data_IF_846962450031
#
_entry.id   IF_846962450031
#
_cell.length_a   1.000
_cell.length_b   1.000
_cell.length_c   1.000
_cell.angle_alpha   90.00
_cell.angle_beta   90.00
_cell.angle_gamma   90.00
#
_symmetry.space_group_name_H-M   'P 1'
#
loop_
_entity.id
_entity.type
_entity.pdbx_description
1 polymer ?
#
# COMPACT_ATOMS: atom_id res chain seq x y z
N UNK A 1 8.39 -27.52 24.20
CA UNK A 1 8.94 -26.53 23.93
C UNK A 1 7.87 -25.72 22.75
N UNK A 2 7.01 -24.99 22.92
CA UNK A 2 6.14 -24.25 21.74
C UNK A 2 7.08 -23.21 21.39
N UNK A 3 7.79 -23.75 19.59
CA UNK A 3 7.95 -22.63 18.66
C UNK A 3 7.20 -21.57 18.79
N UNK A 4 7.55 -20.35 19.16
CA UNK A 4 6.87 -19.05 18.90
C UNK A 4 7.45 -18.73 17.12
N UNK A 5 6.44 -19.16 16.17
CA UNK A 5 6.50 -19.02 14.91
C UNK A 5 6.25 -17.39 14.64
N UNK A 6 6.84 -16.23 14.70
CA UNK A 6 6.26 -15.16 14.62
C UNK A 6 6.72 -14.62 12.89
N UNK A 7 5.66 -14.86 12.26
CA UNK A 7 5.00 -14.25 11.00
C UNK A 7 4.79 -12.85 10.71
N UNK A 8 5.88 -12.20 9.99
CA UNK A 8 5.79 -10.77 9.70
C UNK A 8 5.38 -10.07 8.10
N UNK A 9 4.33 -9.44 7.84
CA UNK A 9 3.69 -9.04 7.16
C UNK A 9 4.00 -7.58 6.56
N UNK A 10 4.06 -7.17 4.89
CA UNK A 10 4.07 -5.61 4.93
C UNK A 10 2.68 -5.37 4.26
N UNK A 11 2.10 -4.65 4.70
CA UNK A 11 0.62 -4.14 4.42
C UNK A 11 1.04 -2.63 3.62
N UNK A 12 0.46 -2.61 2.70
CA UNK A 12 -0.10 -1.38 1.76
C UNK A 12 -1.34 -0.97 1.53
N UNK A 13 -1.47 0.65 2.38
CA UNK A 13 -2.59 1.34 2.06
C UNK A 13 -2.51 2.32 1.39
N UNK A 14 -3.79 2.26 1.01
CA UNK A 14 -4.04 3.43 0.11
C UNK A 14 -5.03 4.21 0.76
N UNK A 15 -4.70 6.09 0.46
CA UNK A 15 -5.59 6.49 0.88
C UNK A 15 -6.04 7.49 -0.83
N UNK A 16 -7.47 7.71 -1.15
CA UNK A 16 -7.78 7.44 -2.19
C UNK A 16 -8.94 8.45 -2.33
N UNK A 17 -9.47 9.49 -2.95
CA UNK A 17 -10.39 10.64 -3.05
C UNK A 17 -11.51 9.69 -4.33
N UNK A 18 -12.48 9.38 -4.19
CA UNK A 18 -13.43 8.97 -5.37
C UNK A 18 -14.62 9.71 -4.98
N UNK A 19 -15.35 10.71 -6.42
CA UNK A 19 -16.42 10.96 -6.38
C UNK A 19 -17.49 10.24 -6.41
N UNK A 20 -18.51 10.38 -5.68
CA UNK A 20 -19.55 9.16 -6.00
C UNK A 20 -21.06 10.32 -6.16
N UNK A 21 -21.95 9.35 -6.11
CA UNK A 21 -23.28 10.27 -6.22
C UNK A 21 -24.28 9.03 -5.33
N UNK A 22 -25.35 9.65 -4.36
CA UNK A 22 -25.66 9.42 -3.62
C UNK A 22 -27.18 10.33 -3.88
N UNK A 23 -28.10 10.07 -4.04
CA UNK A 23 -29.49 10.97 -4.60
C UNK A 23 -29.14 11.76 -4.95
N UNK A 24 -28.47 12.17 -6.04
CA UNK A 24 -28.23 13.04 -6.91
C UNK A 24 -27.09 14.06 -6.44
N UNK A 25 -26.45 13.93 -5.39
CA UNK A 25 -25.86 14.65 -4.81
C UNK A 25 -24.20 14.14 -5.05
N UNK A 26 -23.49 15.14 -5.28
CA UNK A 26 -22.09 14.66 -5.74
C UNK A 26 -21.52 14.56 -4.37
N UNK A 27 -20.66 13.34 -4.11
CA UNK A 27 -19.90 13.18 -2.62
C UNK A 27 -18.33 13.28 -3.19
N UNK A 28 -17.36 14.11 -2.62
CA UNK A 28 -16.02 13.30 -2.35
C UNK A 28 -15.91 12.67 -0.98
N UNK A 29 -15.76 11.35 -1.56
CA UNK A 29 -15.21 10.46 -0.79
C UNK A 29 -13.98 10.19 -0.16
N UNK A 30 -13.59 10.30 1.13
CA UNK A 30 -12.32 9.22 1.06
C UNK A 30 -12.07 8.70 1.10
N UNK A 31 -11.56 7.72 0.93
CA UNK A 31 -11.33 6.01 1.34
C UNK A 31 -10.04 5.08 1.68
N UNK A 32 -9.82 4.98 2.59
CA UNK A 32 -8.80 3.90 2.99
C UNK A 32 -8.75 2.76 2.18
N UNK A 33 -7.60 1.71 1.15
CA UNK A 33 -7.87 0.69 1.56
C UNK A 33 -6.52 -0.21 0.99
N UNK A 34 -6.56 -1.43 2.00
CA UNK A 34 -5.60 -2.05 2.04
C UNK A 34 -5.50 -2.53 0.36
N UNK A 35 -4.27 -2.38 -0.45
CA UNK A 35 -4.09 -2.78 -1.56
C UNK A 35 -2.72 -3.28 -2.31
N UNK A 36 -2.28 -4.02 -1.41
CA UNK A 36 -1.08 -4.94 -1.24
C UNK A 36 -0.65 -5.77 0.37
N UNK A 37 -0.12 -6.81 0.21
CA UNK A 37 -0.43 -7.51 1.46
C UNK A 37 0.92 -8.74 1.28
N UNK A 38 2.09 -8.44 1.71
CA UNK A 38 3.15 -9.47 1.24
C UNK A 38 3.90 -9.82 2.59
N UNK A 39 3.98 -11.60 2.29
CA UNK A 39 4.26 -12.17 3.51
C UNK A 39 6.14 -12.28 3.32
N UNK A 40 6.68 -12.21 4.50
CA UNK A 40 8.08 -11.98 4.78
C UNK A 40 8.66 -13.15 4.87
N UNK A 41 8.21 -13.79 6.59
CA UNK A 41 8.99 -15.01 7.13
C UNK A 41 8.97 -14.18 8.42
N UNK A 42 9.54 -15.05 9.23
CA UNK A 42 10.12 -14.90 10.80
C UNK A 42 10.92 -13.87 10.95
N UNK A 43 11.96 -13.77 10.28
CA UNK A 43 13.28 -12.58 10.51
C UNK A 43 12.29 -11.19 10.38
N UNK A 44 12.72 -10.56 11.86
CA UNK A 44 12.06 -9.28 11.42
C UNK A 44 13.37 -8.23 11.00
N UNK A 45 14.66 -8.30 10.87
CA UNK A 45 15.37 -7.19 9.89
C UNK A 45 14.62 -7.17 8.49
N UNK A 46 14.76 -8.82 7.82
CA UNK A 46 14.32 -8.48 6.77
C UNK A 46 12.63 -7.94 6.59
N UNK A 47 12.06 -8.15 7.73
CA UNK A 47 10.38 -7.43 7.59
C UNK A 47 11.08 -5.59 7.77
N UNK A 48 11.84 -5.71 8.46
CA UNK A 48 11.85 -3.47 8.56
C UNK A 48 12.48 -3.41 7.15
N UNK A 49 13.77 -4.80 6.87
CA UNK A 49 14.19 -3.74 4.87
C UNK A 49 13.20 -4.02 4.41
N UNK A 50 12.05 -4.97 3.99
CA UNK A 50 11.10 -4.76 2.97
C UNK A 50 9.62 -4.07 3.43
N UNK A 51 9.84 -3.83 4.64
CA UNK A 51 9.10 -1.95 4.59
C UNK A 51 9.65 -0.75 4.28
N UNK A 52 10.91 -0.37 4.72
CA UNK A 52 11.84 0.50 4.34
C UNK A 52 11.46 0.46 2.47
N UNK A 53 12.10 -0.26 1.85
CA UNK A 53 11.84 -0.87 0.21
C UNK A 53 10.47 -0.44 -0.23
N UNK A 54 9.28 -0.88 0.54
CA UNK A 54 7.98 -0.65 0.04
C UNK A 54 7.23 0.81 0.30
N UNK A 55 7.96 1.49 1.03
CA UNK A 55 7.94 2.73 1.39
C UNK A 55 8.75 3.43 0.23
N UNK A 56 9.86 3.28 -0.05
CA UNK A 56 10.78 3.87 -0.99
C UNK A 56 10.14 4.11 -2.39
N UNK A 57 10.14 2.35 -2.90
CA UNK A 57 9.34 2.05 -4.52
C UNK A 57 7.60 2.05 -4.93
N UNK A 58 7.46 1.91 -3.60
CA UNK A 58 5.97 1.75 -3.92
C UNK A 58 5.10 2.74 -4.71
N UNK A 59 4.53 2.89 -5.84
CA UNK A 59 3.95 3.86 -6.64
C UNK A 59 2.21 3.57 -6.56
N UNK A 60 1.94 4.72 -5.81
CA UNK A 60 0.68 4.33 -5.56
C UNK A 60 -0.43 4.48 -6.87
N UNK A 61 -1.49 3.93 -6.94
CA UNK A 61 -2.87 3.56 -7.95
C UNK A 61 -3.05 4.79 -9.14
N UNK A 62 -3.15 5.97 -8.39
CA UNK A 62 -3.29 7.29 -8.76
C UNK A 62 -2.27 7.67 -9.95
N UNK A 63 -1.35 7.91 -9.37
CA UNK A 63 0.11 8.49 -9.68
C UNK A 63 0.70 6.93 -11.22
N UNK A 64 0.54 5.63 -11.25
CA UNK A 64 0.72 4.76 -11.73
C UNK A 64 -0.12 4.89 -13.08
N UNK A 65 -1.03 5.85 -12.94
CA UNK A 65 -1.88 6.23 -13.86
C UNK A 65 -1.93 7.17 -15.30
N UNK A 66 -1.04 7.87 -14.35
CA UNK A 66 -0.81 9.34 -15.08
C UNK A 66 0.85 9.06 -15.23
N UNK A 67 1.53 7.99 -14.56
CA UNK A 67 2.97 7.62 -15.09
C UNK A 67 3.30 7.81 -16.44
N UNK A 68 4.23 8.60 -17.17
CA UNK A 68 4.53 7.95 -18.49
C UNK A 68 5.92 7.26 -18.24
N UNK A 69 6.26 6.58 -19.29
CA UNK A 69 7.61 5.62 -20.01
C UNK A 69 8.53 6.66 -19.24
N UNK A 70 9.30 6.41 -18.04
CA UNK A 70 10.93 7.53 -17.69
C UNK A 70 10.55 7.96 -16.51
N UNK A 71 9.22 8.38 -16.41
CA UNK A 71 9.07 8.70 -14.91
C UNK A 71 9.18 8.02 -13.71
N UNK A 72 10.40 8.45 -12.97
CA UNK A 72 11.17 8.07 -11.76
C UNK A 72 9.79 8.54 -10.47
N UNK A 73 9.90 7.64 -9.14
CA UNK A 73 9.11 8.13 -8.23
C UNK A 73 10.10 8.97 -7.31
N UNK A 74 9.41 10.19 -6.97
CA UNK A 74 10.04 11.44 -6.22
C UNK A 74 11.00 10.97 -5.08
#
# INVERSE_FOLDING_TARGET
MLVMINEWYVLIEEDTWINQRADGVALEVHRWMLVGTYRIGEDQAEAVAAAEDAALHYIPRGLARSARPGDEPA
#
